data_IF_199586425206
#
_entry.id   IF_199586425206
#
_cell.length_a   1.000
_cell.length_b   1.000
_cell.length_c   1.000
_cell.angle_alpha   90.00
_cell.angle_beta   90.00
_cell.angle_gamma   90.00
#
_symmetry.space_group_name_H-M   'P 1'
#
loop_
_entity.id
_entity.type
_entity.pdbx_description
1 polymer ?
#
# COMPACT_ATOMS: atom_id res chain seq x y z
N UNK A 1 4.33 -20.21 -9.16
CA UNK A 1 5.75 -19.54 -9.09
C UNK A 1 5.18 -18.23 -9.66
N UNK A 2 5.60 -17.18 -8.40
CA UNK A 2 5.37 -15.68 -8.18
C UNK A 2 6.45 -15.29 -8.87
N UNK A 3 6.57 -14.40 -10.11
CA UNK A 3 7.69 -14.21 -10.91
C UNK A 3 7.30 -12.81 -10.18
N UNK A 4 8.64 -12.67 -8.77
CA UNK A 4 9.51 -11.37 -8.39
C UNK A 4 9.95 -11.09 -10.12
N UNK A 5 8.79 -9.75 -10.80
CA UNK A 5 9.76 -9.14 -11.36
C UNK A 5 10.40 -8.50 -10.25
N UNK A 6 11.80 -8.69 -10.57
CA UNK A 6 13.02 -8.11 -9.30
C UNK A 6 12.34 -6.41 -9.83
N UNK A 7 12.16 -5.66 -9.29
CA UNK A 7 11.71 -4.29 -9.93
C UNK A 7 13.07 -3.68 -10.40
N UNK A 8 14.06 -3.91 -11.73
CA UNK A 8 14.85 -2.84 -11.56
C UNK A 8 14.74 -0.97 -11.49
N UNK A 9 15.13 -0.81 -10.72
CA UNK A 9 15.89 0.51 -10.21
C UNK A 9 15.19 1.36 -11.28
N UNK A 10 14.39 2.02 -11.47
CA UNK A 10 13.94 3.18 -12.87
C UNK A 10 13.41 4.28 -12.47
N UNK A 11 13.51 5.47 -13.21
CA UNK A 11 12.54 6.95 -13.24
C UNK A 11 11.96 6.60 -14.21
N UNK A 12 10.63 8.00 -14.47
CA UNK A 12 9.04 7.71 -14.86
C UNK A 12 8.81 9.40 -14.79
N UNK A 13 9.10 10.19 -15.64
CA UNK A 13 8.04 11.02 -15.46
C UNK A 13 6.85 11.17 -15.48
N UNK A 14 6.50 11.97 -14.46
CA UNK A 14 5.05 12.14 -13.69
C UNK A 14 4.52 13.47 -14.23
N UNK A 15 3.28 13.80 -14.87
CA UNK A 15 2.85 14.83 -15.18
C UNK A 15 1.61 15.80 -14.34
N UNK A 16 1.46 14.78 -12.65
CA UNK A 16 0.69 14.86 -11.88
C UNK A 16 2.14 16.46 -10.74
N UNK A 17 1.27 17.30 -10.56
CA UNK A 17 1.43 18.28 -9.40
C UNK A 17 2.18 17.46 -8.10
N UNK A 18 3.49 17.69 -7.62
CA UNK A 18 3.56 17.00 -6.20
C UNK A 18 3.91 17.53 -5.34
N UNK A 19 3.41 17.61 -4.37
CA UNK A 19 4.02 18.25 -2.80
C UNK A 19 4.11 17.42 -1.77
N UNK A 20 5.04 17.75 -1.13
CA UNK A 20 5.78 17.33 -0.16
C UNK A 20 5.91 18.37 1.20
N UNK A 21 5.09 18.21 2.16
CA UNK A 21 4.59 19.02 3.41
C UNK A 21 5.35 18.47 4.97
N UNK A 22 6.03 19.47 5.71
CA UNK A 22 6.31 19.15 7.06
C UNK A 22 5.36 20.28 8.21
N UNK A 23 5.04 20.06 9.16
CA UNK A 23 4.63 20.88 9.73
C UNK A 23 3.95 21.74 9.15
N UNK A 24 3.32 21.93 8.28
CA UNK A 24 2.18 22.54 7.50
C UNK A 24 2.95 23.47 6.68
N UNK A 25 4.69 23.08 6.48
CA UNK A 25 5.23 24.02 5.74
C UNK A 25 5.34 23.17 3.82
N UNK A 26 4.91 24.13 2.71
CA UNK A 26 5.50 22.95 2.10
C UNK A 26 7.20 22.90 1.57
N UNK A 27 7.66 21.99 1.36
CA UNK A 27 8.85 21.99 1.33
C UNK A 27 9.67 21.45 -0.30
N UNK A 28 8.69 21.02 -1.00
CA UNK A 28 8.45 20.73 -2.33
C UNK A 28 7.30 21.14 -2.99
N UNK A 29 7.31 21.34 -4.39
CA UNK A 29 5.72 21.81 -5.17
C UNK A 29 6.22 21.54 -6.67
N UNK A 30 6.42 20.33 -7.32
CA UNK A 30 7.08 20.57 -8.52
C UNK A 30 5.41 19.94 -9.83
N UNK A 31 5.72 20.29 -10.60
CA UNK A 31 4.85 19.28 -11.77
C UNK A 31 6.09 18.63 -12.50
N UNK A 32 7.29 18.62 -12.21
CA UNK A 32 8.40 17.75 -12.96
C UNK A 32 8.88 16.92 -12.27
N UNK A 33 7.88 16.45 -10.78
CA UNK A 33 8.80 15.08 -10.22
C UNK A 33 9.24 13.83 -11.36
N UNK A 34 9.67 13.32 -11.00
CA UNK A 34 10.45 12.04 -11.74
C UNK A 34 9.52 9.94 -10.74
N UNK A 35 8.66 9.55 -10.71
CA UNK A 35 8.36 8.66 -9.88
C UNK A 35 9.51 7.58 -10.00
N UNK A 36 10.14 7.11 -9.26
CA UNK A 36 11.04 6.31 -9.09
C UNK A 36 10.38 5.00 -7.97
N UNK A 37 10.46 3.84 -9.42
CA UNK A 37 10.50 2.98 -8.76
C UNK A 37 11.91 2.22 -8.31
N UNK A 38 11.63 2.26 -6.73
CA UNK A 38 12.12 1.20 -6.08
C UNK A 38 11.64 -0.76 -5.67
N UNK A 39 12.49 -1.77 -5.65
CA UNK A 39 12.08 -2.84 -5.15
C UNK A 39 11.48 -2.48 -4.34
N UNK A 40 10.31 -3.52 -4.82
CA UNK A 40 8.92 -3.76 -3.71
C UNK A 40 9.44 -3.68 -2.27
N UNK A 41 8.53 -2.60 -1.64
CA UNK A 41 6.94 -1.51 -1.45
C UNK A 41 7.31 0.12 -1.90
N UNK A 42 8.63 0.19 -2.48
CA UNK A 42 8.95 1.59 -2.13
C UNK A 42 9.01 2.06 -3.27
N UNK A 43 7.79 3.10 -3.67
CA UNK A 43 8.15 4.30 -4.99
C UNK A 43 8.72 5.52 -4.07
N UNK A 44 9.19 6.26 -4.73
CA UNK A 44 9.54 7.63 -4.12
C UNK A 44 9.08 8.83 -5.46
N UNK A 45 8.73 9.92 -4.85
CA UNK A 45 8.97 11.17 -5.87
C UNK A 45 9.91 11.94 -5.66
N UNK A 46 10.67 11.67 -7.13
CA UNK A 46 12.28 12.31 -7.08
C UNK A 46 11.86 14.20 -7.54
N UNK A 47 12.25 14.85 -6.56
CA UNK A 47 11.91 16.42 -6.75
C UNK A 47 13.26 17.05 -7.71
N UNK A 48 13.29 17.95 -9.27
CA UNK A 48 14.45 18.70 -8.93
C UNK A 48 14.53 19.87 -8.05
N UNK A 49 15.81 20.08 -7.58
CA UNK A 49 16.75 20.55 -6.60
C UNK A 49 15.63 21.95 -6.78
N UNK A 50 15.94 22.55 -8.03
CA UNK A 50 15.16 24.02 -7.79
C UNK A 50 13.75 23.85 -7.95
N UNK A 51 12.95 22.98 -7.69
CA UNK A 51 11.45 23.05 -7.33
C UNK A 51 11.12 22.88 -4.98
N UNK A 52 12.80 22.28 -4.79
CA UNK A 52 12.64 22.46 -3.21
C UNK A 52 13.31 23.69 -2.55
N UNK A 53 13.06 23.86 -1.31
CA UNK A 53 13.13 25.01 -0.82
C UNK A 53 14.50 24.34 0.42
N UNK A 54 15.50 24.74 -0.79
CA UNK A 54 16.77 24.61 0.53
C UNK A 54 17.25 25.01 1.44
N UNK A 55 16.42 26.42 2.03
CA UNK A 55 16.48 26.87 3.08
C UNK A 55 15.91 26.39 4.22
N UNK A 56 15.10 25.08 3.94
CA UNK A 56 14.82 24.04 5.20
C UNK A 56 15.50 22.72 5.07
N UNK A 57 16.30 22.83 4.27
CA UNK A 57 16.55 21.49 4.04
C UNK A 57 18.37 21.72 4.21
N UNK A 58 18.88 21.19 5.01
CA UNK A 58 20.64 21.00 5.53
C UNK A 58 21.17 19.73 5.83
N UNK A 59 22.53 19.55 5.42
CA UNK A 59 23.21 18.61 5.59
C UNK A 59 23.21 17.79 7.27
N UNK A 60 22.98 16.71 7.05
CA UNK A 60 22.78 15.86 8.54
C UNK A 60 24.27 15.25 8.47
N UNK A 61 25.16 15.47 7.46
CA UNK A 61 26.43 14.47 8.03
C UNK A 61 26.19 13.19 7.72
N UNK A 62 25.01 12.69 7.28
CA UNK A 62 24.66 11.12 7.22
C UNK A 62 24.87 10.85 6.06
N UNK A 63 25.21 9.00 5.75
CA UNK A 63 25.37 9.00 4.49
C UNK A 63 24.39 7.46 4.87
N UNK A 64 23.65 6.58 3.88
CA UNK A 64 22.80 5.72 3.89
C UNK A 64 23.25 4.39 2.90
N UNK A 65 22.60 4.16 2.00
CA UNK A 65 22.52 2.85 0.93
C UNK A 65 21.27 2.79 0.50
N UNK A 66 20.54 2.92 -0.52
CA UNK A 66 19.24 2.20 -1.08
C UNK A 66 19.62 1.36 -2.19
N UNK A 67 19.10 -0.12 -2.01
CA UNK A 67 19.08 -1.11 -3.27
C UNK A 67 18.91 -0.45 -4.12
N UNK A 68 20.09 -0.89 -5.33
CA UNK A 68 19.73 -0.78 -6.71
C UNK A 68 20.19 0.59 -7.30
N UNK A 69 20.36 1.77 -6.57
CA UNK A 69 21.22 3.22 -6.22
C UNK A 69 22.46 3.23 -5.53
N UNK A 70 23.19 2.46 -4.57
CA UNK A 70 24.31 2.21 -3.84
C UNK A 70 24.20 3.45 -2.88
N UNK A 71 25.39 4.52 -2.61
CA UNK A 71 25.15 5.15 -1.47
C UNK A 71 24.30 6.21 -1.54
N UNK A 72 23.80 6.58 -0.69
CA UNK A 72 22.65 8.01 -0.60
C UNK A 72 23.46 9.25 0.38
N UNK A 73 23.58 10.12 -0.46
CA UNK A 73 23.43 11.18 1.18
C UNK A 73 22.31 11.40 1.40
N UNK A 74 22.23 11.93 2.61
CA UNK A 74 21.01 12.19 3.86
C UNK A 74 20.98 13.80 4.30
N UNK A 75 19.57 14.34 4.45
CA UNK A 75 19.49 15.93 4.66
C UNK A 75 18.37 15.62 5.91
N UNK A 76 18.51 16.47 6.40
CA UNK A 76 17.33 17.04 7.39
C UNK A 76 16.46 18.15 6.99
N UNK A 77 15.00 18.64 7.40
CA UNK A 77 14.50 19.20 6.85
C UNK A 77 13.81 19.59 8.19
N UNK A 78 13.98 21.11 8.15
CA UNK A 78 13.78 22.02 9.32
C UNK A 78 12.31 22.57 8.94
N UNK A 79 11.06 22.64 9.23
CA UNK A 79 9.85 23.81 9.02
C UNK A 79 9.28 23.88 10.08
N UNK A 80 8.36 25.00 10.37
CA UNK A 80 7.23 25.16 11.14
C UNK A 80 7.73 24.80 12.83
N UNK A 81 8.97 24.70 13.10
CA UNK A 81 9.52 24.33 14.36
C UNK A 81 9.59 22.90 14.40
N UNK A 82 9.64 22.29 13.41
CA UNK A 82 9.91 20.44 13.87
C UNK A 82 10.70 20.35 12.92
N UNK A 83 12.00 19.24 13.41
CA UNK A 83 13.25 18.76 12.36
C UNK A 83 12.55 17.66 11.97
N UNK A 84 13.12 17.36 10.58
CA UNK A 84 13.07 15.47 10.29
C UNK A 84 14.14 14.98 9.80
N UNK A 85 15.05 14.53 10.88
CA UNK A 85 16.09 13.95 10.67
C UNK A 85 16.50 13.31 9.40
N UNK A 86 17.65 13.20 9.05
CA UNK A 86 17.16 12.53 7.41
C UNK A 86 16.59 11.98 6.83
N UNK A 87 15.32 13.24 6.52
CA UNK A 87 14.45 12.93 6.18
C UNK A 87 14.10 12.69 4.29
N UNK A 88 15.26 13.91 4.01
CA UNK A 88 15.30 13.99 2.79
C UNK A 88 16.93 13.15 2.25
N UNK A 89 17.05 13.02 1.01
CA UNK A 89 17.89 12.33 0.53
C UNK A 89 18.26 12.45 -0.90
N UNK A 90 19.70 12.24 -1.62
CA UNK A 90 20.21 12.70 -2.85
C UNK A 90 21.29 11.16 -3.42
N UNK A 91 20.75 11.42 -4.08
CA UNK A 91 22.41 10.10 -4.99
C UNK A 91 23.17 10.71 -5.17
N UNK A 92 24.59 10.76 -5.23
CA UNK A 92 25.94 12.16 -5.25
C UNK A 92 26.34 11.12 -6.66
N UNK A 93 26.23 9.80 -6.28
CA UNK A 93 26.97 9.07 -7.48
C UNK A 93 26.03 8.23 -8.43
N UNK A 94 25.15 8.76 -9.13
CA UNK A 94 24.05 8.22 -9.71
C UNK A 94 24.85 6.31 -10.62
N UNK A 95 24.20 5.63 -10.61
CA UNK A 95 24.37 4.13 -11.61
C UNK A 95 24.46 5.21 -12.84
N UNK A 96 25.26 4.61 -13.84
CA UNK A 96 25.55 5.42 -15.30
C UNK A 96 23.91 5.11 -16.26
N UNK A 97 23.66 4.13 -15.80
CA UNK A 97 21.59 4.13 -16.54
C UNK A 97 20.77 5.59 -15.57
N UNK A 98 20.98 5.78 -14.92
CA UNK A 98 20.30 6.54 -14.33
C UNK A 98 20.68 8.01 -13.59
N UNK A 99 21.67 7.91 -14.33
CA UNK A 99 22.64 9.83 -14.52
C UNK A 99 21.57 10.30 -14.17
N UNK A 100 20.07 10.44 -14.43
CA UNK A 100 18.77 11.57 -14.35
C UNK A 100 18.87 11.65 -12.87
N UNK A 101 19.14 11.18 -12.05
CA UNK A 101 19.02 11.28 -10.27
C UNK A 101 19.94 12.03 -9.88
N UNK A 102 21.10 12.55 -10.67
CA UNK A 102 22.15 13.33 -10.02
C UNK A 102 21.35 14.99 -10.28
N UNK A 103 21.12 15.56 -9.67
CA UNK A 103 20.26 16.94 -9.09
C UNK A 103 18.97 17.11 -8.64
N UNK A 104 18.31 15.12 -8.83
CA UNK A 104 17.36 15.28 -7.76
C UNK A 104 16.97 14.95 -6.05
N UNK A 105 16.06 15.04 -5.54
CA UNK A 105 16.28 15.25 -4.21
C UNK A 105 14.79 13.89 -4.06
N UNK A 106 15.10 13.37 -3.10
CA UNK A 106 13.78 12.16 -3.02
C UNK A 106 13.80 12.42 -1.20
N UNK A 107 12.41 12.39 -0.50
CA UNK A 107 12.20 12.31 0.99
C UNK A 107 11.93 10.72 1.78
N UNK A 108 12.14 10.47 2.67
CA UNK A 108 11.40 9.70 3.04
C UNK A 108 10.23 9.36 3.91
N UNK A 109 9.30 8.73 3.03
CA UNK A 109 7.75 8.95 3.24
C UNK A 109 7.04 9.58 4.59
N UNK A 110 7.87 8.56 5.43
CA UNK A 110 7.19 8.31 6.86
C UNK A 110 7.92 9.59 8.21
N UNK A 111 9.24 10.13 7.35
CA UNK A 111 9.39 11.74 7.89
C UNK A 111 8.99 12.80 7.74
N UNK A 112 7.72 12.50 6.87
CA UNK A 112 7.09 13.80 6.29
C UNK A 112 5.44 13.79 6.55
N UNK A 113 5.01 15.23 7.02
CA UNK A 113 3.79 14.87 7.89
C UNK A 113 2.59 15.03 6.23
N UNK A 114 2.99 15.11 4.98
CA UNK A 114 1.28 15.56 4.49
C UNK A 114 2.46 15.52 2.91
N UNK A 115 1.50 14.46 2.14
CA UNK A 115 1.73 14.33 0.70
C UNK A 115 1.34 14.65 -0.53
N UNK A 116 1.03 15.04 -1.41
CA UNK A 116 -0.23 15.18 -2.41
C UNK A 116 0.41 14.88 -3.91
N UNK A 117 -0.56 14.64 -4.45
CA UNK A 117 -0.92 14.58 -6.12
C UNK A 117 -1.90 15.59 -6.24
N UNK A 118 -1.68 16.42 -7.36
CA UNK A 118 -2.49 17.63 -7.28
C UNK A 118 -2.91 17.98 -6.03
N UNK A 119 -4.21 18.43 -5.61
CA UNK A 119 -4.63 18.35 -4.36
C UNK A 119 -5.26 17.59 -3.45
N UNK A 120 -4.82 16.30 -3.64
CA UNK A 120 -5.61 15.02 -3.35
C UNK A 120 -4.22 14.43 -2.32
N UNK A 121 -4.54 14.45 -1.18
CA UNK A 121 -3.65 13.81 -0.32
C UNK A 121 -3.02 12.12 -0.99
N UNK A 122 -2.02 11.87 -0.43
CA UNK A 122 -1.43 10.24 -0.86
C UNK A 122 -0.61 9.92 0.41
N UNK A 123 -1.16 8.94 0.54
CA UNK A 123 -0.69 8.07 1.82
C UNK A 123 -0.44 6.67 1.70
N UNK A 124 0.57 6.43 2.70
CA UNK A 124 1.79 5.05 2.23
C UNK A 124 2.68 5.39 1.56
N UNK A 125 2.87 5.54 0.12
CA UNK A 125 3.96 6.11 -0.62
C UNK A 125 3.15 6.47 -2.19
N UNK A 126 3.95 6.78 -3.04
CA UNK A 126 3.68 6.81 -4.39
C UNK A 126 3.13 5.97 -4.78
N UNK A 127 1.34 5.67 -5.50
CA UNK A 127 0.73 5.08 -6.45
C UNK A 127 1.35 4.66 -7.74
N UNK A 128 2.05 3.29 -8.02
CA UNK A 128 2.18 2.87 -9.29
C UNK A 128 1.39 3.12 -10.62
N UNK A 129 1.38 4.41 -11.51
CA UNK A 129 0.22 4.58 -12.28
C UNK A 129 -0.61 2.36 -12.81
N UNK A 130 0.44 2.04 -13.16
CA UNK A 130 0.45 0.73 -13.56
C UNK A 130 0.08 -0.16 -12.71
N UNK A 131 -0.34 0.02 -11.52
CA UNK A 131 -1.19 -0.82 -10.90
C UNK A 131 -2.50 -0.81 -10.50
N UNK A 132 -3.47 -2.00 -11.27
CA UNK A 132 -4.45 -2.01 -10.91
C UNK A 132 -5.66 -2.83 -10.19
N UNK A 133 -6.50 -2.03 -9.91
CA UNK A 133 -7.28 -2.60 -8.93
C UNK A 133 -9.02 -3.03 -9.35
N UNK A 134 -9.20 -3.72 -9.79
CA UNK A 134 -10.35 -4.25 -10.66
C UNK A 134 -11.31 -4.64 -9.46
N UNK A 135 -12.44 -4.12 -9.70
CA UNK A 135 -13.33 -4.40 -8.45
C UNK A 135 -14.76 -4.65 -9.21
N UNK A 136 -15.32 -5.80 -9.47
CA UNK A 136 -16.23 -6.64 -10.18
C UNK A 136 -17.67 -7.21 -9.41
N UNK A 137 -18.85 -6.84 -10.13
CA UNK A 137 -20.06 -7.37 -9.10
C UNK A 137 -19.90 -8.62 -10.25
N UNK A 138 -20.46 -9.81 -9.13
CA UNK A 138 -20.46 -11.28 -9.67
C UNK A 138 -21.62 -11.86 -9.22
N UNK A 139 -22.02 -13.18 -9.46
CA UNK A 139 -23.07 -13.56 -9.52
C UNK A 139 -23.17 -15.21 -8.68
N UNK A 140 -21.91 -15.25 -8.67
CA UNK A 140 -20.78 -16.94 -8.40
C UNK A 140 -21.30 -17.06 -6.74
N UNK A 141 -21.37 -18.39 -6.05
CA UNK A 141 -22.15 -18.81 -4.82
C UNK A 141 -20.61 -18.89 -4.27
N UNK A 142 -20.27 -18.14 -3.47
CA UNK A 142 -19.52 -18.02 -2.57
C UNK A 142 -19.66 -18.33 -1.08
N UNK A 143 -19.01 -19.29 -0.47
CA UNK A 143 -18.69 -19.83 1.10
C UNK A 143 -17.66 -19.80 1.40
N UNK A 144 -17.30 -19.16 2.86
CA UNK A 144 -15.73 -19.03 3.77
C UNK A 144 -16.59 -20.03 4.34
N UNK A 145 -15.59 -21.17 5.34
CA UNK A 145 -15.68 -21.66 6.06
C UNK A 145 -14.07 -22.06 7.26
N UNK A 146 -14.36 -22.02 8.27
CA UNK A 146 -13.13 -21.80 8.85
C UNK A 146 -13.24 -22.54 10.21
N UNK A 147 -12.73 -23.41 10.48
CA UNK A 147 -12.95 -24.93 11.26
C UNK A 147 -13.83 -25.72 10.92
N UNK A 148 -14.30 -26.02 9.41
CA UNK A 148 -16.18 -26.51 9.42
C UNK A 148 -17.24 -25.70 9.81
N UNK A 149 -16.85 -24.64 10.24
CA UNK A 149 -18.17 -23.58 10.60
C UNK A 149 -18.02 -23.09 9.15
N UNK A 150 -19.49 -22.73 8.18
CA UNK A 150 -20.05 -21.52 7.44
C UNK A 150 -19.98 -20.31 8.19
N UNK A 151 -19.30 -19.43 7.93
CA UNK A 151 -18.86 -18.11 8.21
C UNK A 151 -19.54 -16.85 7.55
N UNK A 152 -19.63 -17.36 6.06
CA UNK A 152 -20.24 -16.55 5.12
C UNK A 152 -20.45 -17.46 3.94
N UNK A 153 -21.71 -16.76 3.30
CA UNK A 153 -22.47 -16.93 2.09
C UNK A 153 -22.82 -16.28 1.24
N UNK A 154 -22.69 -15.86 0.10
CA UNK A 154 -23.31 -15.38 -1.19
C UNK A 154 -23.65 -15.84 -2.47
N UNK A 155 -24.60 -14.69 -2.98
CA UNK A 155 -24.28 -14.86 -4.13
C UNK A 155 -24.20 -13.48 -5.13
N UNK A 156 -23.69 -12.42 -4.48
CA UNK A 156 -23.65 -11.39 -4.65
C UNK A 156 -22.01 -11.06 -4.23
N UNK A 157 -20.71 -10.95 -4.49
CA UNK A 157 -19.92 -11.12 -3.85
C UNK A 157 -19.19 -9.64 -4.95
N UNK A 158 -18.61 -8.59 -4.37
CA UNK A 158 -17.39 -8.25 -5.08
C UNK A 158 -16.49 -8.98 -5.37
N UNK A 159 -15.60 -9.82 -6.50
CA UNK A 159 -14.27 -9.41 -6.95
C UNK A 159 -13.26 -8.77 -6.86
N UNK A 160 -12.48 -8.60 -6.40
CA UNK A 160 -11.32 -8.14 -6.39
C UNK A 160 -10.04 -8.36 -7.31
N UNK A 161 -9.19 -8.07 -8.22
CA UNK A 161 -8.08 -8.34 -9.00
C UNK A 161 -7.52 -7.27 -8.92
N UNK A 162 -6.43 -7.58 -8.13
CA UNK A 162 -5.32 -6.43 -7.87
C UNK A 162 -3.90 -7.05 -8.82
N UNK A 163 -3.33 -6.31 -9.38
CA UNK A 163 -1.62 -6.61 -10.42
C UNK A 163 -1.07 -7.30 -9.29
N UNK A 164 -0.42 -8.45 -9.28
CA UNK A 164 0.08 -9.42 -8.79
C UNK A 164 -0.34 -10.18 -7.43
N UNK A 165 -1.40 -9.76 -7.07
CA UNK A 165 -2.40 -10.44 -5.89
C UNK A 165 -3.47 -11.44 -6.32
N UNK A 166 -3.65 -12.81 -5.57
CA UNK A 166 -4.93 -13.36 -5.94
C UNK A 166 -6.01 -12.92 -5.40
N UNK A 167 -7.07 -13.27 -6.54
CA UNK A 167 -8.58 -12.48 -6.45
C UNK A 167 -9.51 -12.83 -4.81
N UNK A 168 -9.21 -11.59 -4.26
CA UNK A 168 -9.86 -11.23 -3.12
C UNK A 168 -11.69 -11.46 -3.46
N UNK A 169 -12.73 -11.94 -2.46
CA UNK A 169 -13.72 -12.05 -2.19
C UNK A 169 -14.12 -11.06 -1.23
N UNK A 170 -14.62 -9.98 -1.70
CA UNK A 170 -15.82 -9.14 -0.57
C UNK A 170 -16.86 -9.45 -0.71
N UNK A 171 -16.98 -9.73 0.68
CA UNK A 171 -18.77 -10.39 0.88
C UNK A 171 -19.45 -9.03 1.48
N UNK A 172 -20.89 -8.88 0.77
CA UNK A 172 -22.03 -8.00 1.84
C UNK A 172 -21.97 -9.13 3.12
N UNK A 173 -21.98 -7.64 4.04
CA UNK A 173 -22.31 -7.90 5.75
C UNK A 173 -23.50 -8.59 5.84
N UNK A 174 -24.69 -8.34 5.31
CA UNK A 174 -25.61 -9.23 5.49
C UNK A 174 -25.19 -10.86 5.44
N UNK A 175 -24.78 -10.84 4.31
CA UNK A 175 -24.60 -12.49 3.76
C UNK A 175 -23.12 -12.91 4.72
N UNK A 176 -22.93 -12.49 5.97
CA UNK A 176 -21.75 -12.52 6.74
C UNK A 176 -22.50 -12.87 7.97
N UNK A 177 -22.38 -14.19 8.95
CA UNK A 177 -22.47 -14.69 10.44
C UNK A 177 -21.63 -13.24 11.40
N UNK A 178 -21.97 -12.16 11.18
CA UNK A 178 -21.08 -10.98 11.96
C UNK A 178 -21.36 -11.57 13.70
N UNK A 179 -22.21 -12.07 13.88
CA UNK A 179 -22.43 -12.71 15.13
C UNK A 179 -21.26 -13.51 15.46
N UNK A 180 -20.48 -14.20 14.33
CA UNK A 180 -18.79 -14.71 14.89
C UNK A 180 -17.77 -13.59 14.68
N UNK A 181 -18.09 -12.49 14.63
CA UNK A 181 -17.01 -11.52 14.29
C UNK A 181 -17.15 -10.68 15.27
N UNK A 182 -15.97 -10.24 15.96
CA UNK A 182 -15.08 -9.52 16.50
C UNK A 182 -14.45 -8.59 16.11
N UNK A 183 -15.11 -6.75 16.65
CA UNK A 183 -14.14 -6.01 15.66
C UNK A 183 -12.32 -5.87 16.60
N UNK A 184 -11.77 -5.15 15.75
CA UNK A 184 -10.78 -5.10 16.55
C UNK A 184 -10.27 -3.39 16.47
N UNK A 185 -9.30 -3.01 17.11
CA UNK A 185 -8.33 -2.40 16.65
C UNK A 185 -7.01 -2.27 15.83
N UNK A 186 -7.16 -3.20 15.24
CA UNK A 186 -6.24 -3.64 13.93
C UNK A 186 -6.65 -2.53 13.11
N UNK A 187 -5.80 -1.73 12.45
CA UNK A 187 -6.14 -1.14 11.01
C UNK A 187 -4.91 -1.08 10.29
N UNK A 188 -5.22 -1.45 8.92
CA UNK A 188 -3.68 -1.19 7.81
C UNK A 188 -3.97 0.16 6.73
N UNK A 189 -3.14 0.18 6.81
CA UNK A 189 -3.17 1.36 4.97
C UNK A 189 -2.79 1.09 3.89
N UNK A 190 -4.08 1.29 3.05
CA UNK A 190 -3.24 0.69 1.66
C UNK A 190 -3.69 1.78 0.86
N UNK A 191 -1.99 2.61 -0.31
CA UNK A 191 -2.21 3.54 -0.99
C UNK A 191 -3.53 3.37 -2.33
N UNK A 192 -4.27 2.06 -2.16
CA UNK A 192 -5.06 1.89 -3.50
C UNK A 192 -6.41 1.91 -3.10
N UNK A 193 -6.32 1.38 -1.95
CA UNK A 193 -8.12 0.95 -1.23
C UNK A 193 -8.42 2.08 -0.45
N UNK A 194 -7.29 2.61 0.70
CA UNK A 194 -7.69 3.29 2.27
C UNK A 194 -7.24 2.46 3.45
N UNK A 195 -8.01 2.78 4.27
CA UNK A 195 -8.09 2.20 5.63
C UNK A 195 -8.62 1.00 5.58
N UNK A 196 -8.31 -0.56 6.06
CA UNK A 196 -8.72 -1.09 6.36
C UNK A 196 -8.69 -1.84 7.90
N UNK A 197 -10.33 -2.17 8.45
CA UNK A 197 -10.00 -2.38 9.44
C UNK A 197 -10.77 -3.69 9.84
N UNK A 198 -10.38 -4.61 11.15
CA UNK A 198 -10.23 -5.86 10.86
C UNK A 198 -11.35 -6.90 12.05
N UNK A 199 -11.48 -7.84 12.20
CA UNK A 199 -12.30 -8.50 12.32
C UNK A 199 -11.55 -9.79 13.18
N UNK A 200 -11.44 -10.52 14.66
CA UNK A 200 -11.67 -12.18 14.80
C UNK A 200 -12.67 -12.05 14.12
N UNK A 201 -12.32 -14.05 13.94
CA UNK A 201 -13.18 -14.82 13.93
C UNK A 201 -13.51 -15.49 14.90
N UNK A 202 -14.73 -16.10 15.56
CA UNK A 202 -14.31 -17.34 16.44
C UNK A 202 -15.59 -18.41 15.86
N UNK A 203 -14.75 -19.56 15.55
CA UNK A 203 -15.02 -21.24 15.22
C UNK A 203 -14.37 -21.98 15.44
N UNK A 204 -14.92 -22.93 15.10
CA UNK A 204 -14.44 -24.42 15.89
C UNK A 204 -13.83 -24.18 17.39
N UNK A 205 -14.51 -23.07 17.72
CA UNK A 205 -14.09 -23.07 19.84
C UNK A 205 -12.99 -22.40 20.07
N UNK A 206 -12.06 -21.49 18.16
CA UNK A 206 -11.08 -20.89 18.87
C UNK A 206 -11.73 -19.60 18.21
N UNK A 207 -10.21 -18.62 18.56
CA UNK A 207 -10.08 -17.04 17.63
C UNK A 207 -9.06 -16.84 17.24
N UNK A 208 -9.72 -16.39 15.82
CA UNK A 208 -9.09 -16.57 14.89
C UNK A 208 -8.82 -14.81 14.75
N UNK A 209 -7.72 -14.57 15.04
CA UNK A 209 -7.52 -13.19 15.82
C UNK A 209 -7.32 -12.33 14.10
N UNK A 210 -8.01 -11.40 13.26
CA UNK A 210 -7.82 -10.20 12.28
C UNK A 210 -7.75 -11.42 11.01
N UNK A 211 -8.64 -12.30 10.87
CA UNK A 211 -8.89 -13.19 10.25
C UNK A 211 -9.74 -12.47 8.70
N UNK A 212 -10.62 -11.32 9.08
CA UNK A 212 -11.42 -10.57 8.27
C UNK A 212 -11.18 -9.48 8.20
N UNK A 213 -11.10 -8.49 7.31
CA UNK A 213 -11.31 -6.84 7.02
C UNK A 213 -11.84 -6.19 6.36
N UNK A 214 -12.25 -5.38 6.41
CA UNK A 214 -13.06 -4.29 5.32
C UNK A 214 -12.42 -2.80 5.38
N UNK A 215 -12.98 -2.38 4.06
CA UNK A 215 -12.66 -1.09 3.82
C UNK A 215 -13.95 -0.32 3.79
N UNK A 216 -14.12 -0.05 5.41
CA UNK A 216 -15.22 1.08 5.95
C UNK A 216 -15.61 1.94 5.06
N UNK A 217 -15.07 3.24 4.17
CA UNK A 217 -14.70 3.96 3.70
C UNK A 217 -13.33 4.02 2.28
N UNK A 218 -13.27 3.07 1.84
CA UNK A 218 -12.25 3.14 0.72
C UNK A 218 -12.24 4.58 -0.19
N UNK A 219 -10.84 4.70 -0.65
CA UNK A 219 -10.68 5.72 -1.50
C UNK A 219 -11.52 5.98 -2.44
N UNK A 220 -11.61 7.17 -2.72
CA UNK A 220 -12.77 7.23 -4.36
C UNK A 220 -12.28 6.97 -5.57
N UNK A 221 -11.50 6.18 -5.64
CA UNK A 221 -11.04 5.21 -6.38
C UNK A 221 -11.43 3.60 -6.54
N UNK A 222 -11.86 3.17 -5.38
CA UNK A 222 -12.65 2.03 -5.48
C UNK A 222 -14.21 1.80 -4.34
N UNK A 223 -14.86 2.23 -4.68
CA UNK A 223 -15.76 2.49 -4.05
C UNK A 223 -16.73 1.49 -3.87
N UNK A 224 -16.39 0.22 -4.77
CA UNK A 224 -17.15 -0.98 -4.47
C UNK A 224 -17.34 -1.60 -3.51
N UNK A 225 -15.99 -1.63 -3.28
CA UNK A 225 -15.57 -2.26 -2.16
C UNK A 225 -16.23 -1.80 -0.38
N UNK A 226 -17.09 -0.28 -0.66
CA UNK A 226 -17.48 0.13 0.93
C UNK A 226 -18.50 -0.88 1.94
N UNK A 227 -17.83 -1.19 3.28
CA UNK A 227 -18.50 -1.52 3.76
C UNK A 227 -18.64 -2.96 3.89
N UNK A 228 -17.73 -3.72 2.85
CA UNK A 228 -17.92 -5.42 2.30
C UNK A 228 -16.76 -5.96 3.33
N UNK A 229 -16.96 -7.43 3.22
CA UNK A 229 -16.24 -8.34 4.26
C UNK A 229 -15.23 -8.83 3.83
N UNK A 230 -13.90 -8.82 3.97
CA UNK A 230 -12.79 -10.00 2.92
C UNK A 230 -12.29 -10.78 3.95
N UNK A 231 -12.04 -12.31 3.89
CA UNK A 231 -10.95 -12.82 4.53
C UNK A 231 -9.74 -13.33 4.25
N UNK A 232 -9.21 -13.63 4.52
CA UNK A 232 -7.80 -13.91 4.28
C UNK A 232 -8.13 -15.61 3.15
N UNK A 233 -7.75 -15.65 2.02
CA UNK A 233 -8.07 -16.67 0.93
C UNK A 233 -7.06 -17.97 1.89
N UNK A 234 -5.95 -17.45 2.09
CA UNK A 234 -4.71 -18.43 2.61
C UNK A 234 -5.11 -19.11 4.00
N UNK A 235 -6.44 -18.20 4.86
CA UNK A 235 -6.28 -18.91 6.14
C UNK A 235 -7.92 -19.58 6.19
N UNK A 236 -8.65 -20.21 5.37
CA UNK A 236 -10.09 -20.29 5.11
C UNK A 236 -10.00 -21.30 4.13
N UNK A 237 -11.34 -21.79 4.19
CA UNK A 237 -11.89 -22.94 3.17
C UNK A 237 -12.65 -22.26 2.59
N UNK A 238 -12.44 -21.88 1.51
CA UNK A 238 -13.13 -20.60 0.18
C UNK A 238 -13.55 -21.38 -1.10
N UNK A 239 -14.86 -21.81 -1.00
CA UNK A 239 -15.63 -22.71 -2.03
C UNK A 239 -16.14 -20.94 -3.27
N UNK A 240 -16.21 -21.70 -4.23
CA UNK A 240 -16.58 -20.82 -5.43
C UNK A 240 -17.35 -22.03 -6.60
N UNK A 241 -18.88 -21.44 -6.24
CA UNK A 241 -19.76 -22.53 -7.57
C UNK A 241 -19.54 -23.75 -6.89
N UNK A 242 -19.54 -24.18 -5.69
CA UNK A 242 -18.80 -25.88 -5.38
C UNK A 242 -17.94 -26.22 -5.47
N UNK A 243 -16.66 -25.35 -5.81
CA UNK A 243 -15.39 -26.14 -6.16
C UNK A 243 -14.26 -25.44 -4.82
N UNK A 244 -14.28 -25.81 -4.06
CA UNK A 244 -13.41 -25.88 -3.57
C UNK A 244 -11.87 -25.24 -3.93
N UNK A 245 -11.56 -23.71 -4.00
CA UNK A 245 -10.16 -23.10 -4.01
C UNK A 245 -9.19 -23.62 -3.30
N UNK A 246 -7.98 -23.94 -3.91
CA UNK A 246 -6.48 -24.19 -3.26
C UNK A 246 -6.17 -22.74 -2.41
N UNK A 247 -5.71 -22.91 -1.45
CA UNK A 247 -5.08 -21.56 -0.70
C UNK A 247 -3.95 -21.26 -1.29
N UNK A 248 -3.97 -19.96 -1.65
CA UNK A 248 -2.94 -19.24 -2.12
C UNK A 248 -1.51 -19.14 -1.61
N UNK A 249 -0.19 -18.60 -1.90
CA UNK A 249 1.13 -18.75 -0.96
C UNK A 249 1.29 -17.32 -1.39
N UNK A 250 0.85 -16.52 -0.12
CA UNK A 250 1.53 -15.28 -0.10
C UNK A 250 2.39 -14.89 0.74
N UNK A 251 1.93 -13.25 0.84
CA UNK A 251 2.90 -12.98 2.32
C UNK A 251 2.06 -13.16 3.73
N UNK A 252 0.51 -13.05 3.31
CA UNK A 252 -0.10 -13.17 4.43
C UNK A 252 -0.30 -15.07 4.82
N UNK A 253 -0.05 -15.74 3.82
CA UNK A 253 0.26 -17.23 4.43
C UNK A 253 0.95 -17.37 5.65
N UNK A 254 0.41 -18.01 6.87
CA UNK A 254 1.58 -18.24 7.97
C UNK A 254 2.29 -19.60 7.29
N UNK A 255 3.76 -19.59 7.80
CA UNK A 255 4.20 -21.21 7.73
C UNK A 255 3.74 -21.74 8.42
N UNK A 256 2.53 -22.52 7.55
CA UNK A 256 2.36 -24.10 8.24
C UNK A 256 3.42 -24.64 8.71
N UNK A 257 3.95 -24.57 9.91
CA UNK A 257 5.10 -25.77 10.37
C UNK A 257 4.11 -26.49 11.27
N UNK A 258 3.66 -27.77 10.66
CA UNK A 258 3.21 -28.99 10.99
C UNK A 258 4.10 -29.26 12.21
#
# INVERSE_FOLDING_TARGET
MWTERGGRVRLEPTQRRIRVVLSGTTVGDTRRAQLLYLPPPHNAYAFPREDLRWDLIHESGGTDSEPGLGKIKLWSVEAGGKTAENAAWTVPQPPADLDALAGLAMFRWNLMDAWYEEDDEVFVHPRDPGHRVDVLNSSRHVKVLVDGDLVAETRRPRLLFETSLPVRYYIPKLDVRMDLLEPTDTATRCPYKGVASYWSVRAGGTVHKDLAWSYRAPIPECPKLDNLICFYNELVDLEVDGELLERPRTPWSVDQKH
#
